data_IF_985828367806
#
_entry.id   IF_985828367806
#
_cell.length_a   1.000
_cell.length_b   1.000
_cell.length_c   1.000
_cell.angle_alpha   90.00
_cell.angle_beta   90.00
_cell.angle_gamma   90.00
#
_symmetry.space_group_name_H-M   'P 1'
#
loop_
_entity.id
_entity.type
_entity.pdbx_description
1 polymer ?
#
# COMPACT_ATOMS: atom_id res chain seq x y z
N UNK A 1 -2.72 17.08 -32.35
CA UNK A 1 -1.87 16.57 -31.57
C UNK A 1 -2.05 16.39 -30.30
N UNK A 2 -1.97 15.69 -29.74
CA UNK A 2 -2.40 15.51 -28.20
C UNK A 2 -0.57 15.40 -27.61
N UNK A 3 -0.74 16.45 -26.31
CA UNK A 3 0.28 16.53 -26.09
C UNK A 3 0.84 15.76 -25.06
N UNK A 4 2.11 15.06 -25.24
CA UNK A 4 2.19 13.86 -24.20
C UNK A 4 2.77 14.32 -22.75
N UNK A 5 2.84 15.88 -22.70
CA UNK A 5 2.96 16.10 -21.64
C UNK A 5 2.06 16.08 -20.35
N UNK A 6 0.59 15.71 -20.47
CA UNK A 6 -0.29 16.33 -19.64
C UNK A 6 -0.69 15.00 -18.79
N UNK A 7 -0.31 13.39 -18.41
CA UNK A 7 -0.07 12.73 -17.95
C UNK A 7 0.52 12.65 -16.43
N UNK A 8 2.05 13.79 -16.77
CA UNK A 8 2.99 13.68 -16.42
C UNK A 8 3.01 13.82 -14.56
N UNK A 9 1.83 15.34 -14.78
CA UNK A 9 1.59 15.77 -13.12
C UNK A 9 1.22 14.70 -12.51
N UNK A 10 0.51 13.83 -12.65
CA UNK A 10 -0.35 13.02 -12.06
C UNK A 10 0.77 11.73 -11.43
N UNK A 11 2.16 11.90 -12.06
CA UNK A 11 3.08 11.06 -11.39
C UNK A 11 4.03 11.29 -11.30
N UNK A 12 4.69 10.84 -10.03
CA UNK A 12 5.63 11.59 -9.10
C UNK A 12 7.05 10.38 -9.38
N UNK A 13 8.12 10.43 -9.88
CA UNK A 13 8.88 9.61 -9.41
C UNK A 13 10.64 10.26 -9.57
N UNK A 14 10.86 9.29 -8.56
CA UNK A 14 12.33 9.91 -7.92
C UNK A 14 13.29 8.46 -7.42
N UNK A 15 14.71 8.64 -7.51
CA UNK A 15 15.31 7.67 -6.87
C UNK A 15 15.52 7.86 -5.23
N UNK A 16 15.16 7.07 -4.26
CA UNK A 16 15.62 6.67 -2.81
C UNK A 16 16.59 6.20 -2.65
N UNK A 17 17.44 5.97 -1.62
CA UNK A 17 18.32 4.89 -1.00
C UNK A 17 17.78 4.33 -0.04
N UNK A 18 18.05 3.24 0.09
CA UNK A 18 17.86 1.91 1.11
C UNK A 18 18.60 1.67 1.44
N UNK A 19 19.80 1.56 2.63
CA UNK A 19 21.05 0.85 2.80
C UNK A 19 22.22 1.37 2.24
N UNK A 20 21.92 2.47 1.73
CA UNK A 20 22.90 2.78 0.62
C UNK A 20 22.58 2.07 -0.37
N UNK A 21 21.57 1.41 -1.05
CA UNK A 21 21.38 0.90 -2.63
C UNK A 21 20.41 1.67 -3.19
N UNK A 22 20.47 2.22 -4.30
CA UNK A 22 19.32 3.28 -5.37
C UNK A 22 18.40 2.13 -5.32
N UNK A 23 16.93 3.02 -5.38
CA UNK A 23 15.75 2.35 -5.44
C UNK A 23 15.17 3.42 -6.38
N UNK A 24 14.08 2.84 -7.47
CA UNK A 24 13.07 3.97 -7.76
C UNK A 24 12.01 3.50 -7.10
N UNK A 25 11.97 4.80 -6.48
CA UNK A 25 10.09 5.06 -6.32
C UNK A 25 9.41 6.01 -7.49
N UNK A 26 7.96 5.50 -7.55
CA UNK A 26 7.07 6.16 -8.25
C UNK A 26 5.53 6.12 -7.36
N UNK A 27 5.18 7.29 -7.54
CA UNK A 27 4.01 7.53 -6.18
C UNK A 27 3.06 7.90 -7.85
N UNK A 28 2.05 8.07 -7.97
CA UNK A 28 0.94 7.90 -9.10
C UNK A 28 -0.88 8.23 -8.01
N UNK A 29 -1.57 9.17 -8.76
CA UNK A 29 -3.02 8.83 -8.30
C UNK A 29 -3.35 7.77 -9.22
N UNK A 30 -4.18 7.30 -8.55
CA UNK A 30 -5.04 6.12 -8.42
C UNK A 30 -6.68 6.29 -7.55
N UNK A 31 -7.40 6.69 -8.50
CA UNK A 31 -8.65 7.19 -7.52
C UNK A 31 -8.49 8.63 -6.90
N UNK A 32 -9.70 9.16 -6.52
CA UNK A 32 -10.02 10.19 -5.81
C UNK A 32 -9.36 10.23 -4.28
N UNK A 33 -8.42 11.03 -3.63
CA UNK A 33 -7.90 11.07 -2.41
C UNK A 33 -7.03 9.52 -2.26
N UNK A 34 -6.41 9.13 -3.46
CA UNK A 34 -5.76 8.17 -3.50
C UNK A 34 -4.61 8.04 -4.30
N UNK A 35 -3.59 7.20 -4.16
CA UNK A 35 -2.23 6.92 -4.66
C UNK A 35 -2.04 5.67 -4.76
N UNK A 36 -1.38 5.22 -5.39
CA UNK A 36 -0.47 3.94 -5.49
C UNK A 36 1.35 4.06 -5.52
N UNK A 37 1.84 3.81 -4.76
CA UNK A 37 2.98 3.35 -4.40
C UNK A 37 3.56 2.20 -4.81
N UNK A 38 4.78 2.52 -5.54
CA UNK A 38 5.89 1.41 -6.17
C UNK A 38 7.65 1.73 -5.82
N UNK A 39 7.81 0.84 -5.05
CA UNK A 39 9.35 1.28 -4.98
C UNK A 39 10.04 -0.10 -5.54
N UNK A 40 11.28 -0.32 -6.62
CA UNK A 40 11.85 -1.51 -6.61
C UNK A 40 13.50 -0.62 -6.67
N UNK A 41 14.17 -2.02 -6.49
CA UNK A 41 15.51 -2.39 -6.53
C UNK A 41 15.95 -2.14 -8.15
N UNK A 42 15.30 -2.58 -8.79
CA UNK A 42 15.48 -3.03 -10.19
C UNK A 42 14.80 -2.06 -11.25
N UNK A 43 13.88 -2.37 -11.48
CA UNK A 43 12.90 -1.43 -12.77
C UNK A 43 11.10 -1.44 -12.19
N UNK A 44 10.97 -0.34 -12.18
CA UNK A 44 9.43 -0.72 -11.98
C UNK A 44 8.23 -0.98 -12.86
N UNK A 45 7.97 -2.22 -13.04
CA UNK A 45 6.78 -3.03 -13.21
C UNK A 45 5.58 -2.31 -13.49
N UNK A 46 5.34 -1.54 -15.10
CA UNK A 46 3.82 -0.57 -14.86
C UNK A 46 3.13 -1.50 -14.98
N UNK A 47 2.66 -2.82 -15.41
CA UNK A 47 0.96 -3.49 -15.59
C UNK A 47 2.15 -5.07 -15.18
N UNK A 48 2.08 -5.55 -13.96
CA UNK A 48 1.95 -6.47 -13.58
C UNK A 48 0.62 -7.13 -13.54
N UNK A 49 1.15 -8.55 -14.20
CA UNK A 49 -0.58 -9.42 -14.62
C UNK A 49 -1.03 -9.89 -13.53
N UNK A 50 -0.75 -9.99 -12.37
CA UNK A 50 -1.23 -10.62 -11.35
C UNK A 50 -1.33 -9.30 -10.24
N UNK A 51 -1.92 -8.01 -10.38
CA UNK A 51 -2.72 -7.07 -9.37
C UNK A 51 -4.00 -7.62 -9.19
N UNK A 52 -4.54 -6.57 -8.42
CA UNK A 52 -5.46 -6.41 -7.74
C UNK A 52 -6.20 -5.45 -7.95
N UNK A 53 -5.51 -4.21 -8.50
CA UNK A 53 -5.69 -3.16 -8.73
C UNK A 53 -6.25 -2.78 -10.66
N UNK A 54 -7.55 -2.87 -10.76
CA UNK A 54 -8.20 -2.84 -12.13
C UNK A 54 -6.69 -2.21 -13.27
N UNK A 55 -6.68 -2.48 -14.21
CA UNK A 55 -5.73 -2.05 -15.17
C UNK A 55 -6.02 -0.41 -15.72
N UNK A 56 -7.38 -0.31 -16.14
CA UNK A 56 -7.44 0.99 -16.06
C UNK A 56 -7.26 1.79 -14.91
N UNK A 57 -6.94 2.94 -15.10
CA UNK A 57 -6.58 4.21 -13.53
C UNK A 57 -8.37 4.88 -13.75
N UNK A 58 -8.26 5.14 -12.42
CA UNK A 58 -9.81 5.56 -12.56
C UNK A 58 -9.65 7.26 -12.22
N UNK A 59 -10.44 7.28 -12.72
CA UNK A 59 -11.04 9.32 -12.98
C UNK A 59 -10.38 9.87 -11.86
N UNK A 60 -9.20 10.86 -12.49
CA UNK A 60 -8.69 11.60 -10.97
C UNK A 60 -8.70 13.20 -11.98
N UNK A 61 -9.11 13.83 -10.72
CA UNK A 61 -9.10 15.22 -11.33
C UNK A 61 -7.28 15.69 -11.25
N UNK A 62 -7.27 16.25 -12.52
CA UNK A 62 -5.65 16.61 -13.12
C UNK A 62 -5.54 18.13 -11.74
N UNK A 63 -6.26 19.01 -10.99
CA UNK A 63 -6.23 19.78 -10.44
C UNK A 63 -5.86 19.36 -8.95
N UNK A 64 -6.31 18.55 -8.77
CA UNK A 64 -6.18 18.02 -7.57
C UNK A 64 -4.19 17.45 -7.34
N UNK A 65 -3.97 17.16 -8.63
CA UNK A 65 -2.58 16.57 -8.62
C UNK A 65 -1.39 17.92 -8.52
N UNK A 66 -0.78 18.07 -7.34
CA UNK A 66 0.44 18.37 -7.17
C UNK A 66 1.70 18.04 -6.56
N UNK A 67 2.96 18.17 -7.37
CA UNK A 67 4.70 18.23 -7.11
C UNK A 67 4.99 19.31 -6.22
N UNK A 68 5.78 19.26 -5.27
CA UNK A 68 6.04 20.26 -4.26
C UNK A 68 7.79 19.84 -3.71
N UNK A 69 8.30 20.94 -4.24
CA UNK A 69 9.62 20.46 -3.71
C UNK A 69 10.82 19.52 -4.09
N UNK A 70 9.81 18.52 -5.01
CA UNK A 70 10.53 17.22 -5.37
C UNK A 70 10.90 16.06 -4.41
N UNK A 71 10.08 16.19 -3.40
CA UNK A 71 9.96 15.49 -2.56
C UNK A 71 8.20 15.25 -1.72
N UNK A 72 6.89 15.79 -2.44
CA UNK A 72 6.41 15.82 -1.93
C UNK A 72 5.54 15.75 -3.26
N UNK A 73 4.28 14.67 -3.15
CA UNK A 73 3.32 14.77 -3.96
C UNK A 73 1.56 14.99 -3.37
N UNK A 74 1.43 15.56 -3.90
CA UNK A 74 -0.72 15.33 -3.70
C UNK A 74 -1.65 14.91 -4.38
N UNK A 75 -1.85 14.03 -4.07
CA UNK A 75 -3.70 13.75 -4.76
C UNK A 75 -4.85 14.22 -4.27
N UNK A 76 -5.47 15.76 -4.29
CA UNK A 76 -6.26 15.94 -3.37
C UNK A 76 -6.01 16.02 -1.53
N UNK A 77 -6.93 14.82 -1.28
CA UNK A 77 -6.87 15.17 0.52
C UNK A 77 -5.56 14.14 0.97
N UNK A 78 -5.17 13.60 -0.08
CA UNK A 78 -3.76 12.48 0.06
C UNK A 78 -2.74 12.93 -0.04
N UNK A 79 -1.24 13.00 0.60
CA UNK A 79 0.40 13.57 0.52
C UNK A 79 0.88 12.68 0.62
N UNK A 80 1.47 12.50 0.24
CA UNK A 80 2.77 11.58 -0.22
C UNK A 80 4.09 12.48 0.11
N UNK A 81 5.22 12.31 1.27
CA UNK A 81 6.29 12.83 1.55
C UNK A 81 7.29 12.28 1.74
N UNK A 82 8.65 12.07 0.90
CA UNK A 82 9.82 11.92 1.41
C UNK A 82 10.68 12.58 2.34
N UNK A 83 10.90 11.92 3.64
CA UNK A 83 11.41 12.34 4.51
C UNK A 83 13.22 12.96 4.56
N UNK A 84 13.42 13.57 5.16
CA UNK A 84 14.93 14.25 5.41
C UNK A 84 16.02 12.86 4.91
N UNK A 85 16.17 11.77 5.44
CA UNK A 85 16.81 11.25 5.83
C UNK A 85 17.08 10.38 4.18
N UNK A 86 15.92 10.65 2.67
CA UNK A 86 15.71 10.34 1.58
C UNK A 86 15.88 8.47 1.80
N UNK A 87 15.06 7.84 2.37
CA UNK A 87 15.07 6.47 2.45
C UNK A 87 13.38 6.51 2.51
N UNK A 88 12.84 7.18 4.38
CA UNK A 88 12.08 6.51 4.76
C UNK A 88 10.50 7.87 3.92
N UNK A 89 9.60 7.28 4.26
CA UNK A 89 8.45 8.60 3.44
C UNK A 89 7.27 8.32 4.55
N UNK A 90 6.31 9.27 4.15
CA UNK A 90 5.11 9.32 4.80
C UNK A 90 3.87 9.74 4.13
N UNK A 91 3.02 9.76 4.65
CA UNK A 91 1.67 9.54 4.43
C UNK A 91 0.95 10.32 5.10
N UNK A 92 0.71 11.89 4.40
CA UNK A 92 -0.31 12.89 5.24
C UNK A 92 -1.79 13.69 4.63
N UNK A 93 -2.52 13.35 5.69
CA UNK A 93 -3.86 14.11 4.96
C UNK A 93 -3.91 15.59 4.96
N UNK A 94 -4.63 16.12 4.03
CA UNK A 94 -4.10 17.37 3.67
C UNK A 94 -5.09 18.44 4.55
N UNK A 95 -6.61 18.10 4.80
CA UNK A 95 -7.29 18.59 5.55
C UNK A 95 -7.50 18.81 6.63
N UNK A 96 -6.38 18.36 7.80
CA UNK A 96 -5.83 18.05 8.95
C UNK A 96 -4.23 18.42 9.55
N UNK A 97 -3.69 17.69 8.26
CA UNK A 97 -2.26 17.88 8.37
C UNK A 97 -1.80 16.28 9.30
N UNK A 98 -3.05 15.53 9.56
CA UNK A 98 -2.21 14.11 10.27
C UNK A 98 -1.65 13.06 9.81
N UNK A 99 -0.18 12.64 10.07
CA UNK A 99 0.26 11.55 9.47
C UNK A 99 -0.68 10.87 9.64
N UNK A 100 -0.68 9.93 8.53
CA UNK A 100 -1.47 8.17 8.66
C UNK A 100 -0.58 7.10 9.05
N UNK A 101 0.42 7.01 7.77
CA UNK A 101 1.55 6.22 7.84
C UNK A 101 2.71 6.60 7.95
N UNK A 102 4.09 6.14 9.13
CA UNK A 102 5.32 6.47 8.69
C UNK A 102 6.46 5.54 8.75
N UNK A 103 6.52 5.48 7.50
CA UNK A 103 7.31 4.46 7.28
C UNK A 103 8.44 4.63 7.86
N UNK A 104 9.24 3.09 8.85
CA UNK A 104 10.42 3.16 9.50
C UNK A 104 11.54 2.27 8.85
N UNK A 105 11.00 1.25 7.96
CA UNK A 105 12.36 1.16 7.26
C UNK A 105 11.40 0.13 5.75
N UNK A 106 12.73 0.03 5.05
CA UNK A 106 11.89 -0.98 3.57
C UNK A 106 13.22 -1.47 3.29
N UNK A 107 13.49 -2.88 3.40
CA UNK A 107 13.98 -3.70 3.03
C UNK A 107 13.60 -4.61 1.89
N UNK A 108 14.86 -4.67 0.69
CA UNK A 108 14.98 -6.01 -0.05
C UNK A 108 15.82 -6.82 -0.34
N UNK A 109 15.84 -8.33 0.24
CA UNK A 109 16.63 -9.21 0.27
C UNK A 109 16.72 -9.78 -0.73
N UNK A 110 18.17 -10.65 -1.09
CA UNK A 110 18.01 -11.39 -2.56
C UNK A 110 17.15 -12.30 -2.08
N UNK A 111 16.19 -12.85 -2.86
CA UNK A 111 15.38 -14.13 -2.64
C UNK A 111 16.51 -15.16 -3.23
N UNK A 112 17.35 -16.10 -2.84
CA UNK A 112 18.51 -16.84 -3.22
C UNK A 112 17.61 -18.12 -2.72
N UNK A 113 16.39 -18.36 -3.91
CA UNK A 113 15.69 -20.07 -4.21
C UNK A 113 16.51 -20.22 -5.38
N UNK A 114 17.01 -21.68 -6.03
CA UNK A 114 17.31 -21.73 -7.37
C UNK A 114 16.84 -21.13 -8.36
N UNK A 115 17.00 -20.43 -9.31
CA UNK A 115 16.41 -19.36 -10.49
C UNK A 115 15.19 -20.10 -10.74
N UNK A 116 14.25 -20.00 -10.83
CA UNK A 116 13.13 -20.14 -11.78
C UNK A 116 13.26 -19.82 -12.74
N UNK A 117 13.22 -20.92 -13.73
CA UNK A 117 14.00 -21.07 -15.24
C UNK A 117 12.64 -20.12 -16.30
N UNK A 118 11.43 -19.90 -15.16
CA UNK A 118 10.35 -19.76 -15.62
C UNK A 118 10.26 -17.34 -14.83
N UNK A 119 11.14 -17.06 -14.53
CA UNK A 119 11.18 -15.49 -14.18
C UNK A 119 12.76 -14.94 -14.54
N UNK A 120 13.08 -15.24 -15.98
CA UNK A 120 14.69 -15.26 -16.18
C UNK A 120 14.68 -13.49 -16.32
N UNK A 121 13.99 -12.47 -16.33
CA UNK A 121 13.99 -11.00 -17.10
C UNK A 121 13.97 -9.97 -15.64
N UNK A 122 13.62 -10.37 -14.16
CA UNK A 122 13.98 -9.63 -13.11
C UNK A 122 13.97 -10.36 -11.99
N UNK A 123 14.89 -9.39 -11.10
CA UNK A 123 15.46 -10.51 -9.90
C UNK A 123 14.06 -10.27 -9.33
N UNK A 124 14.10 -11.61 -8.10
CA UNK A 124 13.25 -11.90 -6.86
C UNK A 124 13.64 -11.22 -5.29
N UNK A 125 12.85 -10.84 -4.90
CA UNK A 125 13.33 -10.19 -3.33
C UNK A 125 12.73 -10.51 -2.23
N UNK A 126 13.03 -11.16 -1.30
CA UNK A 126 12.16 -11.17 -0.27
C UNK A 126 11.93 -9.31 0.43
N UNK A 127 11.25 -8.86 0.50
CA UNK A 127 10.24 -7.82 0.54
C UNK A 127 9.69 -7.66 2.28
N UNK A 128 10.34 -6.27 2.95
CA UNK A 128 9.75 -6.42 4.40
C UNK A 128 9.25 -4.81 4.33
N UNK A 129 8.33 -4.36 4.55
CA UNK A 129 7.69 -2.89 4.95
C UNK A 129 8.12 -2.72 6.41
N UNK A 130 7.99 -1.86 7.07
CA UNK A 130 7.76 -1.62 8.59
C UNK A 130 7.16 0.16 8.40
N UNK A 131 6.10 0.14 9.16
CA UNK A 131 5.81 1.51 9.13
C UNK A 131 4.78 1.48 10.44
N UNK A 132 4.17 2.57 11.00
CA UNK A 132 3.64 2.91 12.49
C UNK A 132 2.72 3.91 11.55
N UNK A 133 1.29 3.81 12.77
CA UNK A 133 0.22 4.53 12.97
C UNK A 133 0.50 5.56 13.70
N UNK A 134 0.67 6.70 13.12
CA UNK A 134 1.02 8.32 14.43
C UNK A 134 0.08 8.58 15.02
N UNK A 135 -1.60 7.84 14.54
CA UNK A 135 -2.53 8.33 15.79
C UNK A 135 -2.92 6.81 16.30
N UNK A 136 -3.53 6.40 17.19
CA UNK A 136 -4.09 5.41 18.04
C UNK A 136 -5.30 5.03 16.84
N UNK A 137 -5.69 3.73 16.73
CA UNK A 137 -7.02 3.40 16.17
C UNK A 137 -6.96 1.94 16.17
N UNK A 138 -7.83 1.42 15.40
CA UNK A 138 -8.39 0.15 15.11
C UNK A 138 -8.28 -0.23 13.95
N UNK A 139 -7.83 -1.14 13.37
CA UNK A 139 -7.96 -1.64 12.04
C UNK A 139 -8.95 -2.77 11.90
N UNK A 140 -9.26 -2.82 10.78
CA UNK A 140 -10.73 -4.11 10.31
C UNK A 140 -10.29 -4.72 8.53
N UNK A 141 -10.80 -5.37 8.21
CA UNK A 141 -10.46 -5.91 7.55
C UNK A 141 -9.82 -7.17 6.83
N UNK A 142 -8.87 -7.41 6.16
CA UNK A 142 -7.76 -8.69 5.98
C UNK A 142 -8.19 -9.87 5.58
N UNK A 143 -9.62 -9.86 5.31
CA UNK A 143 -10.27 -11.08 4.35
C UNK A 143 -11.14 -11.68 5.87
N UNK A 144 -11.57 -13.14 5.85
CA UNK A 144 -12.35 -14.15 6.32
C UNK A 144 -11.18 -14.60 6.72
N UNK A 145 -11.12 -14.86 8.50
CA UNK A 145 -10.28 -15.96 8.80
C UNK A 145 -10.70 -16.45 10.44
N UNK A 146 -10.35 -17.88 10.47
CA UNK A 146 -10.96 -18.97 11.63
C UNK A 146 -9.75 -19.32 12.64
N UNK A 147 -9.82 -17.97 13.28
CA UNK A 147 -8.82 -18.24 14.53
C UNK A 147 -9.55 -18.57 15.88
N UNK A 148 -8.96 -19.33 16.70
CA UNK A 148 -9.70 -19.74 17.64
C UNK A 148 -9.46 -18.77 19.18
N UNK A 149 -10.52 -18.47 19.54
CA UNK A 149 -10.64 -17.71 21.09
C UNK A 149 -9.75 -16.54 21.51
N UNK A 150 -8.57 -16.26 20.60
CA UNK A 150 -7.94 -15.09 20.45
C UNK A 150 -7.90 -14.11 19.49
N UNK A 151 -8.64 -14.23 18.36
CA UNK A 151 -8.75 -13.07 18.02
C UNK A 151 -10.20 -11.97 18.05
N UNK A 152 -9.72 -11.26 18.94
CA UNK A 152 -10.33 -10.08 19.34
C UNK A 152 -10.23 -9.20 18.23
N UNK A 153 -11.17 -8.50 17.48
CA UNK A 153 -11.12 -7.54 16.70
C UNK A 153 -11.52 -6.14 18.04
N UNK A 154 -10.45 -5.26 17.72
CA UNK A 154 -9.67 -4.85 16.52
C UNK A 154 -7.76 -5.92 16.77
N UNK A 155 -7.42 -5.97 15.90
CA UNK A 155 -5.98 -6.61 15.66
C UNK A 155 -5.18 -5.83 16.42
N UNK A 156 -4.81 -6.48 17.95
CA UNK A 156 -4.11 -6.31 18.51
C UNK A 156 -2.92 -7.31 18.79
N UNK A 157 -1.72 -6.94 18.66
CA UNK A 157 -0.04 -7.99 18.65
C UNK A 157 -0.94 -9.13 17.65
N UNK A 158 -0.59 -9.05 16.60
CA UNK A 158 -1.53 -10.00 15.33
C UNK A 158 -0.31 -10.53 14.22
N UNK A 159 -0.25 -11.26 13.82
CA UNK A 159 0.45 -12.10 13.19
C UNK A 159 -0.62 -13.20 12.35
N UNK A 160 -0.75 -12.58 11.06
CA UNK A 160 -1.45 -13.46 9.72
C UNK A 160 -0.51 -13.74 8.61
N UNK A 161 -0.20 -15.13 8.53
CA UNK A 161 0.47 -15.68 7.60
C UNK A 161 -0.11 -15.62 5.97
N UNK A 162 0.71 -15.49 5.10
CA UNK A 162 -0.37 -15.59 3.70
C UNK A 162 0.49 -16.67 3.43
N UNK A 163 0.06 -18.14 3.54
CA UNK A 163 0.62 -19.39 3.03
C UNK A 163 -0.56 -20.50 2.90
N UNK A 164 -0.14 -21.46 1.70
CA UNK A 164 -1.28 -22.50 1.54
C UNK A 164 -0.94 -23.23 2.66
N UNK A 165 -1.48 -24.07 3.52
CA UNK A 165 -1.39 -25.48 4.02
C UNK A 165 -2.10 -26.56 3.26
N UNK A 166 -1.52 -27.15 2.86
CA UNK A 166 -2.96 -28.55 2.45
C UNK A 166 -3.21 -29.42 3.71
N UNK A 167 -2.54 -29.03 4.72
CA UNK A 167 -2.78 -29.63 5.96
C UNK A 167 -3.37 -28.90 7.12
N UNK A 168 -3.63 -27.61 6.88
CA UNK A 168 -4.31 -26.95 7.75
C UNK A 168 -5.82 -27.05 8.06
N UNK A 169 -6.60 -27.06 8.45
CA UNK A 169 -7.73 -27.05 8.71
C UNK A 169 -8.68 -26.14 8.39
N UNK A 170 -7.89 -25.52 7.65
CA UNK A 170 -8.37 -23.99 7.16
C UNK A 170 -9.58 -23.98 5.69
N UNK A 171 -10.26 -24.67 6.05
CA UNK A 171 -11.06 -24.99 4.46
C UNK A 171 -12.00 -23.69 5.12
N UNK A 172 -11.90 -22.55 4.09
CA UNK A 172 -12.77 -21.33 4.82
C UNK A 172 -11.51 -20.05 5.10
N UNK A 173 -10.47 -19.77 5.25
CA UNK A 173 -9.32 -18.98 5.56
C UNK A 173 -9.75 -18.35 4.28
N UNK A 174 -9.90 -17.08 3.83
CA UNK A 174 -9.57 -15.65 3.02
C UNK A 174 -8.76 -14.89 3.55
N UNK A 175 -7.39 -14.80 2.67
CA UNK A 175 -6.71 -13.20 3.06
C UNK A 175 -7.45 -12.64 1.75
N UNK A 176 -7.74 -11.45 2.52
CA UNK A 176 -8.01 -10.34 1.38
C UNK A 176 -7.01 -8.81 2.00
N UNK A 177 -6.06 -8.77 1.01
CA UNK A 177 -5.10 -8.15 1.99
C UNK A 177 -5.19 -6.35 1.76
N UNK A 178 -6.41 -6.07 2.35
CA UNK A 178 -7.23 -4.76 2.25
C UNK A 178 -7.05 -4.59 3.92
N UNK A 179 -7.54 -3.39 4.66
CA UNK A 179 -7.72 -2.93 5.37
C UNK A 179 -8.45 -1.61 5.72
N UNK A 180 -9.14 -0.87 6.44
CA UNK A 180 -9.45 0.48 7.13
C UNK A 180 -8.90 0.74 8.43
N UNK A 181 -8.39 1.52 8.47
CA UNK A 181 -8.44 2.04 9.80
C UNK A 181 -8.87 3.01 10.32
N UNK A 182 -9.24 3.13 11.80
CA UNK A 182 -10.35 4.37 12.21
C UNK A 182 -9.81 5.76 12.70
N UNK A 183 -8.75 5.72 12.19
CA UNK A 183 -8.14 7.42 11.78
C UNK A 183 -8.98 7.81 10.00
N UNK A 184 -9.70 7.26 9.22
CA UNK A 184 -9.97 7.63 8.09
C UNK A 184 -9.48 7.58 6.91
N UNK A 185 -8.19 6.26 6.57
CA UNK A 185 -8.03 5.93 5.30
C UNK A 185 -7.93 3.92 5.55
N UNK A 186 -7.83 4.18 4.19
CA UNK A 186 -7.67 2.06 3.54
C UNK A 186 -6.26 2.17 3.44
N UNK A 187 -5.94 0.88 3.48
CA UNK A 187 -4.77 0.37 2.65
C UNK A 187 -4.70 -0.97 1.98
N UNK A 188 -4.23 -0.99 0.49
CA UNK A 188 -3.88 -2.40 -0.19
C UNK A 188 -2.96 -2.79 0.16
N UNK A 189 -2.61 -3.81 0.26
CA UNK A 189 -1.04 -4.50 -0.33
C UNK A 189 -1.32 -4.96 -1.51
N UNK A 190 -1.22 -4.22 -2.66
CA UNK A 190 -1.35 -4.77 -4.14
C UNK A 190 -0.70 -5.79 -4.67
N UNK A 191 -0.19 -6.81 -3.58
CA UNK A 191 0.72 -8.29 -4.38
C UNK A 191 0.41 -9.63 -3.91
N UNK A 192 -0.22 -10.14 -4.79
CA UNK A 192 -0.28 -11.77 -4.62
C UNK A 192 1.12 -12.10 -4.06
N UNK A 193 1.37 -13.58 -3.41
CA UNK A 193 2.08 -14.74 -3.15
C UNK A 193 2.12 -14.50 -1.73
N UNK A 194 2.97 -15.30 -0.69
CA UNK A 194 3.45 -15.75 0.34
C UNK A 194 4.03 -14.99 0.73
N UNK A 195 3.30 -14.65 2.44
CA UNK A 195 4.02 -12.95 3.13
C UNK A 195 2.98 -13.42 4.43
N UNK A 196 3.63 -12.44 5.75
CA UNK A 196 2.60 -12.11 6.41
C UNK A 196 2.07 -10.73 6.67
N UNK A 197 1.43 -10.92 7.14
CA UNK A 197 0.74 -9.06 7.87
C UNK A 197 0.76 -8.86 9.78
N UNK A 198 1.80 -8.00 10.30
CA UNK A 198 2.19 -8.19 11.20
C UNK A 198 1.57 -7.04 12.02
N UNK A 199 1.07 -7.00 13.19
CA UNK A 199 0.89 -6.12 14.27
C UNK A 199 1.64 -6.01 15.51
N UNK A 200 2.45 -4.82 15.81
CA UNK A 200 3.08 -5.28 16.89
C UNK A 200 3.17 -3.49 17.70
N UNK A 201 2.42 -3.67 19.01
CA UNK A 201 2.45 -2.40 19.81
C UNK A 201 1.31 -2.08 19.66
N UNK A 202 0.14 -2.37 18.70
CA UNK A 202 -0.78 -1.97 18.12
C UNK A 202 -0.60 -0.61 17.84
N UNK A 203 0.80 -0.13 16.85
CA UNK A 203 0.90 0.68 16.03
C UNK A 203 2.15 -0.06 15.13
N UNK A 204 2.52 -0.74 15.22
CA UNK A 204 4.14 -0.81 14.22
C UNK A 204 3.56 -2.01 13.29
N UNK A 205 3.37 -1.83 12.17
CA UNK A 205 2.69 -2.59 11.23
C UNK A 205 3.91 -3.47 10.44
N UNK A 206 3.90 -4.69 10.16
CA UNK A 206 5.02 -5.10 8.81
C UNK A 206 4.25 -5.83 8.00
N UNK A 207 4.29 -5.64 6.69
CA UNK A 207 4.19 -6.29 5.62
C UNK A 207 5.27 -7.20 5.04
N UNK A 208 4.97 -8.71 4.75
CA UNK A 208 6.39 -9.44 4.33
C UNK A 208 5.34 -9.70 3.02
N UNK A 209 6.47 -9.93 1.76
CA UNK A 209 6.23 -10.43 0.73
C UNK A 209 7.68 -11.37 0.61
N UNK A 210 7.67 -12.95 0.57
CA UNK A 210 8.55 -14.04 0.61
C UNK A 210 9.28 -13.27 -0.92
N UNK A 211 8.56 -13.36 -2.27
CA UNK A 211 8.94 -13.16 -2.70
C UNK A 211 8.22 -12.48 -4.41
N UNK A 212 9.02 -11.26 -4.77
CA UNK A 212 8.07 -10.04 -5.21
C UNK A 212 9.53 -8.94 -5.63
N UNK A 213 8.99 -8.67 -6.72
CA UNK A 213 9.98 -7.86 -8.19
C UNK A 213 9.91 -6.41 -7.49
N UNK A 214 8.95 -5.85 -6.43
CA UNK A 214 8.75 -4.39 -6.29
C UNK A 214 8.15 -4.65 -4.85
N UNK A 215 7.77 -3.62 -4.34
CA UNK A 215 6.88 -2.89 -3.47
C UNK A 215 5.44 -2.44 -4.20
N UNK A 216 4.57 -2.51 -3.84
CA UNK A 216 3.23 -2.15 -4.32
C UNK A 216 2.16 -2.29 -3.86
N UNK A 217 1.95 -0.91 -3.19
CA UNK A 217 0.10 -0.64 -2.34
C UNK A 217 -0.05 0.35 -2.96
N UNK A 218 -1.56 0.37 -2.40
CA UNK A 218 -2.58 1.69 -2.87
C UNK A 218 -2.94 1.97 -1.75
N UNK A 219 -3.20 3.31 -0.89
CA UNK A 219 -3.56 4.06 -0.25
C UNK A 219 -4.78 4.85 -0.55
N UNK A 220 -6.01 5.27 0.30
CA UNK A 220 -7.01 6.46 0.47
C UNK A 220 -6.82 6.84 1.55
N UNK A 221 -7.55 8.25 1.61
CA UNK A 221 -8.27 8.58 2.86
C UNK A 221 -9.14 9.58 2.66
N UNK A 222 -9.83 10.06 3.51
CA UNK A 222 -11.14 11.23 3.63
C UNK A 222 -10.60 12.00 4.36
N UNK A 223 -11.31 13.45 3.79
CA UNK A 223 -11.05 14.85 4.82
C UNK A 223 -11.58 14.60 6.58
N UNK A 224 -11.22 15.11 7.34
CA UNK A 224 -10.96 14.70 8.28
C UNK A 224 -12.70 15.07 9.08
N UNK A 225 -13.08 16.41 8.20
CA UNK A 225 -15.26 16.27 8.42
C UNK A 225 -15.55 15.19 8.25
N UNK A 226 -15.36 14.39 6.88
CA UNK A 226 -16.03 12.79 7.17
C UNK A 226 -15.41 11.59 8.16
N UNK A 227 -13.91 11.99 8.16
CA UNK A 227 -13.80 10.69 9.15
C UNK A 227 -14.23 10.83 10.49
N UNK A 228 -15.40 11.51 11.22
CA UNK A 228 -15.63 11.61 12.46
C UNK A 228 -16.95 11.49 12.13
N UNK A 229 -17.73 11.61 10.83
CA UNK A 229 -19.01 11.13 10.70
C UNK A 229 -19.18 9.74 10.53
N UNK A 230 -20.68 9.15 10.68
CA UNK A 230 -20.79 8.05 10.24
C UNK A 230 -20.55 6.91 9.09
N UNK A 231 -20.42 8.00 8.07
CA UNK A 231 -19.95 7.98 6.50
C UNK A 231 -19.01 6.98 6.46
N UNK A 232 -18.01 7.34 7.33
CA UNK A 232 -16.20 7.04 7.02
C UNK A 232 -16.12 6.42 6.45
N UNK A 233 -16.54 4.71 6.19
CA UNK A 233 -16.63 3.16 5.73
C UNK A 233 -17.23 3.18 4.66
N UNK A 234 -18.50 3.89 4.26
CA UNK A 234 -18.88 3.79 3.10
C UNK A 234 -18.40 4.45 1.82
N UNK A 235 -17.59 5.56 1.99
CA UNK A 235 -16.85 6.62 1.82
C UNK A 235 -15.63 5.94 1.19
N UNK A 236 -14.56 5.30 1.96
CA UNK A 236 -13.25 4.61 1.98
C UNK A 236 -13.60 3.31 1.33
N UNK A 237 -14.88 2.69 1.29
CA UNK A 237 -14.98 1.26 0.63
C UNK A 237 -15.69 1.56 -0.59
N UNK A 238 -16.08 2.81 -1.33
CA UNK A 238 -16.27 3.40 -2.79
C UNK A 238 -15.06 3.42 -2.97
N UNK A 239 -14.18 4.25 -2.40
CA UNK A 239 -13.07 4.41 -3.24
C UNK A 239 -12.58 3.21 -3.39
N UNK A 240 -12.28 2.10 -2.78
CA UNK A 240 -11.65 0.45 -2.67
C UNK A 240 -12.36 -0.04 -3.80
N UNK A 241 -13.85 -0.33 -4.15
CA UNK A 241 -14.46 -0.94 -5.29
C UNK A 241 -14.57 -0.25 -6.54
N UNK A 242 -14.14 1.49 -6.23
CA UNK A 242 -14.11 2.18 -7.94
C UNK A 242 -12.76 1.42 -8.17
N UNK A 243 -11.53 1.16 -8.07
CA UNK A 243 -10.16 0.66 -7.96
C UNK A 243 -9.83 -1.08 -8.19
N UNK A 244 -10.96 -1.85 -7.50
CA UNK A 244 -10.78 -3.24 -7.76
C UNK A 244 -11.99 -3.79 -7.80
N UNK A 245 -12.74 -2.97 -8.81
CA UNK A 245 -14.34 -3.73 -9.55
C UNK A 245 -15.01 -3.35 -8.55
N UNK A 246 -16.60 -3.37 -9.49
CA UNK A 246 -17.73 -3.09 -8.78
C UNK A 246 -18.66 -4.54 -8.57
N UNK A 247 -19.37 -4.82 -7.86
CA UNK A 247 -19.98 -5.95 -8.00
C UNK A 247 -20.95 -6.00 -8.59
N UNK A 248 -21.85 -6.77 -9.07
CA UNK A 248 -22.39 -6.99 -10.57
C UNK A 248 -23.86 -6.97 -10.07
#
# INVERSE_FOLDING_TARGET
MISCDDESLCIFTKNIYLNGLKQQLQVESWGYDSIRIRLSPDVIIQTPDYQALLPEKPIVDKEDCQQLNGNTFINGNIKFIINDDNETWSIQRQSDRLILIQTQSTTFLPYNYPVSVYSPIYTLYKLSLIYTHVQNGYLYGLGQHHYGHNLTLPYHNFHLPFVFSSTAPTNGDITIPWYIHTSGFGFLWNQPGYGSFDVKNDKEIMWTANATHQLDLWITTIPKEKSISSLFYPIIMKNYVDVIGHPN
#
